data_IF_900660857453
#
_entry.id   IF_900660857453
#
_cell.length_a   1.000
_cell.length_b   1.000
_cell.length_c   1.000
_cell.angle_alpha   90.00
_cell.angle_beta   90.00
_cell.angle_gamma   90.00
#
_symmetry.space_group_name_H-M   'P 1'
#
loop_
_entity.id
_entity.type
_entity.pdbx_description
1 polymer ?
#
# COMPACT_ATOMS: atom_id res chain seq x y z
N UNK A 1 17.71 5.52 9.79
CA UNK A 1 18.02 6.55 8.96
C UNK A 1 16.65 5.68 8.30
N UNK A 2 16.06 6.94 7.32
CA UNK A 2 14.95 5.88 6.71
C UNK A 2 16.09 5.47 5.46
N UNK A 3 15.55 4.69 4.60
CA UNK A 3 16.17 3.77 3.46
C UNK A 3 15.26 4.65 2.24
N UNK A 4 15.43 5.99 1.67
CA UNK A 4 15.22 6.08 0.69
C UNK A 4 15.24 5.43 -0.33
N UNK A 5 16.39 4.38 -0.76
CA UNK A 5 16.78 3.55 -1.98
C UNK A 5 16.15 2.87 -2.03
N UNK A 6 14.98 2.78 -1.49
CA UNK A 6 14.28 0.99 -1.23
C UNK A 6 13.04 1.36 -0.94
N UNK A 7 12.35 0.35 -1.63
CA UNK A 7 10.58 0.27 -0.87
C UNK A 7 10.88 -1.43 -0.63
N UNK A 8 9.33 -1.33 0.58
CA UNK A 8 9.23 -2.90 1.16
C UNK A 8 8.44 -3.31 0.44
N UNK A 9 8.05 -4.85 0.05
CA UNK A 9 7.32 -5.32 0.02
C UNK A 9 6.90 -6.48 1.17
N UNK A 10 5.33 -6.77 1.59
CA UNK A 10 5.25 -7.66 2.64
C UNK A 10 4.66 -8.78 1.96
N UNK A 11 5.39 -10.36 1.85
CA UNK A 11 5.10 -11.62 1.68
C UNK A 11 4.73 -12.62 2.29
N UNK A 12 3.82 -13.45 1.68
CA UNK A 12 3.32 -14.60 3.02
C UNK A 12 2.86 -15.99 2.12
N UNK A 13 3.65 -15.96 0.82
CA UNK A 13 2.92 -16.90 0.30
C UNK A 13 1.80 -17.24 -0.83
N UNK A 14 0.62 -16.03 -0.48
CA UNK A 14 -0.57 -15.88 -1.34
C UNK A 14 -0.20 -15.06 -2.56
N UNK A 15 -1.15 -15.48 -3.63
CA UNK A 15 -1.09 -15.16 -4.97
C UNK A 15 -1.14 -13.35 -4.89
N UNK A 16 -1.92 -12.76 -3.48
CA UNK A 16 -2.15 -11.51 -3.85
C UNK A 16 -0.45 -11.03 -2.98
N UNK A 17 0.17 -11.59 -2.63
CA UNK A 17 1.35 -10.80 -2.00
C UNK A 17 2.41 -10.86 -3.36
N UNK A 18 2.67 -12.21 -3.79
CA UNK A 18 3.47 -12.38 -5.05
C UNK A 18 2.79 -10.93 -6.57
N UNK A 19 1.40 -10.84 -6.75
CA UNK A 19 0.97 -9.98 -7.24
C UNK A 19 1.41 -8.12 -6.79
N UNK A 20 1.32 -8.06 -5.86
CA UNK A 20 2.65 -7.23 -4.36
C UNK A 20 3.45 -7.13 -5.30
N UNK A 21 4.51 -8.01 -4.72
CA UNK A 21 5.58 -8.15 -5.22
C UNK A 21 6.22 -7.38 -6.70
N UNK A 22 5.42 -7.79 -8.09
CA UNK A 22 5.06 -7.83 -9.55
C UNK A 22 5.08 -5.96 -9.13
N UNK A 23 4.00 -5.73 -9.10
CA UNK A 23 3.83 -4.13 -8.77
C UNK A 23 4.90 -3.69 -8.44
N UNK A 24 5.53 -3.81 -6.97
CA UNK A 24 6.52 -3.13 -6.22
C UNK A 24 7.77 -3.30 -7.00
N UNK A 25 8.07 -4.29 -7.58
CA UNK A 25 9.69 -4.48 -8.54
C UNK A 25 9.27 -3.18 -9.92
N UNK A 26 8.26 -3.67 -10.40
CA UNK A 26 7.76 -2.36 -11.42
C UNK A 26 7.78 -1.17 -10.97
N UNK A 27 7.34 -0.83 -10.27
CA UNK A 27 7.50 0.73 -9.85
C UNK A 27 9.23 0.81 -9.13
N UNK A 28 9.74 -0.24 -8.40
CA UNK A 28 11.18 -0.03 -8.10
C UNK A 28 11.72 0.63 -9.12
N UNK A 29 11.79 -0.53 -10.12
CA UNK A 29 12.34 -0.05 -11.42
C UNK A 29 11.77 1.37 -12.62
N UNK A 30 10.94 1.35 -12.15
CA UNK A 30 10.73 3.09 -12.88
C UNK A 30 11.32 4.27 -11.71
N UNK A 31 11.27 4.12 -10.94
CA UNK A 31 11.76 5.04 -9.61
C UNK A 31 13.35 4.63 -9.54
N UNK A 32 14.36 3.89 -10.47
CA UNK A 32 15.40 3.51 -9.84
C UNK A 32 15.86 3.25 -8.37
N UNK A 33 14.46 2.49 -7.97
CA UNK A 33 15.02 1.57 -6.13
C UNK A 33 15.17 1.07 -6.50
N UNK A 34 15.49 0.04 -4.93
CA UNK A 34 15.96 -1.23 -4.90
C UNK A 34 14.59 -1.73 -4.06
N UNK A 35 14.28 -3.04 -4.34
CA UNK A 35 13.03 -3.78 -3.23
C UNK A 35 13.92 -4.21 -2.18
N UNK A 36 13.11 -4.61 -1.20
CA UNK A 36 13.12 -4.65 0.19
C UNK A 36 12.29 -6.20 0.35
N UNK A 37 12.08 -7.28 0.33
CA UNK A 37 11.14 -8.24 0.13
C UNK A 37 11.01 -8.65 1.43
N UNK A 38 10.14 -8.73 2.39
CA UNK A 38 9.99 -9.05 3.78
C UNK A 38 9.00 -10.29 3.83
N UNK A 39 9.58 -11.62 4.62
CA UNK A 39 8.20 -12.31 5.05
C UNK A 39 8.13 -12.36 6.41
N UNK A 40 6.85 -12.02 6.84
CA UNK A 40 7.06 -12.00 8.66
C UNK A 40 5.98 -13.12 8.99
N UNK A 41 6.54 -13.86 9.87
CA UNK A 41 5.89 -14.91 10.66
C UNK A 41 5.59 -14.65 11.92
N UNK A 42 4.58 -15.19 12.38
CA UNK A 42 4.25 -15.25 14.42
C UNK A 42 4.79 -16.91 14.51
N UNK A 43 5.55 -17.03 15.30
CA UNK A 43 5.62 -18.36 16.58
C UNK A 43 4.76 -18.53 17.29
N UNK A 44 3.67 -19.92 17.46
CA UNK A 44 2.68 -19.89 17.98
C UNK A 44 3.10 -19.75 19.48
N UNK A 45 2.68 -18.83 20.55
CA UNK A 45 2.75 -18.35 21.81
C UNK A 45 2.51 -19.77 22.48
N UNK A 46 3.32 -20.85 23.10
CA UNK A 46 2.70 -22.11 23.61
C UNK A 46 3.29 -21.31 25.48
N UNK A 47 2.70 -20.16 25.98
CA UNK A 47 2.40 -19.16 27.51
C UNK A 47 1.95 -20.50 28.14
N UNK A 48 3.02 -21.70 28.62
CA UNK A 48 2.33 -22.88 30.22
C UNK A 48 1.74 -24.26 29.37
N UNK A 49 3.01 -24.79 28.50
CA UNK A 49 3.19 -26.34 29.21
C UNK A 49 4.32 -27.09 28.99
N UNK A 50 4.81 -28.19 30.09
CA UNK A 50 5.22 -28.39 30.25
C UNK A 50 6.67 -29.25 29.64
N UNK A 51 8.05 -29.45 29.96
CA UNK A 51 9.26 -29.54 29.30
C UNK A 51 9.47 -30.49 27.65
N UNK A 52 8.21 -30.65 27.50
CA UNK A 52 7.64 -31.52 26.39
C UNK A 52 7.68 -30.69 24.91
N UNK A 53 7.00 -29.59 25.19
CA UNK A 53 6.67 -28.28 24.56
C UNK A 53 7.80 -27.53 23.64
N UNK A 54 8.56 -27.92 24.26
CA UNK A 54 10.35 -27.49 23.97
C UNK A 54 10.75 -27.72 22.63
N UNK A 55 10.13 -28.89 22.44
CA UNK A 55 11.08 -29.94 21.21
C UNK A 55 9.98 -29.93 20.37
N UNK A 56 8.76 -29.95 20.40
CA UNK A 56 7.89 -29.12 19.69
C UNK A 56 7.86 -28.02 18.58
N UNK A 57 8.13 -26.94 19.87
CA UNK A 57 8.25 -25.52 19.33
C UNK A 57 9.59 -25.19 18.33
N UNK A 58 10.49 -26.08 18.73
CA UNK A 58 11.82 -25.90 17.68
C UNK A 58 11.75 -26.76 16.53
N UNK A 59 10.58 -27.89 16.34
CA UNK A 59 10.66 -27.95 14.74
C UNK A 59 9.54 -27.52 14.18
N UNK A 60 9.20 -26.57 14.96
CA UNK A 60 7.43 -25.93 14.04
C UNK A 60 8.35 -24.52 13.39
N UNK A 61 8.88 -24.24 14.53
CA UNK A 61 10.00 -23.28 13.91
C UNK A 61 10.86 -23.21 13.06
N UNK A 62 11.47 -24.45 12.90
CA UNK A 62 12.05 -24.43 11.76
C UNK A 62 11.50 -24.51 10.37
N UNK A 63 10.36 -25.27 10.81
CA UNK A 63 9.75 -25.31 9.50
C UNK A 63 9.16 -24.33 9.04
N UNK A 64 8.72 -23.32 9.79
CA UNK A 64 8.15 -22.24 9.12
C UNK A 64 9.51 -20.92 8.52
N UNK A 65 10.31 -21.39 9.41
CA UNK A 65 11.60 -20.60 8.70
C UNK A 65 11.44 -21.03 7.36
N UNK A 66 11.53 -22.08 6.97
CA UNK A 66 11.85 -22.94 5.65
C UNK A 66 10.69 -22.41 4.90
N UNK A 67 9.78 -22.79 5.42
CA UNK A 67 8.17 -22.00 4.47
C UNK A 67 8.46 -20.40 4.17
N UNK A 68 8.87 -19.63 5.25
CA UNK A 68 9.25 -18.25 4.69
C UNK A 68 10.65 -18.40 3.68
N UNK A 69 11.64 -19.15 3.85
CA UNK A 69 12.54 -18.96 2.86
C UNK A 69 12.36 -19.04 1.40
N UNK A 70 11.48 -20.42 1.28
CA UNK A 70 10.47 -20.92 0.02
C UNK A 70 9.90 -19.57 -0.40
N UNK A 71 9.13 -19.01 0.40
CA UNK A 71 7.94 -17.64 0.11
C UNK A 71 9.06 -16.28 -0.21
N UNK A 72 10.25 -16.10 -0.05
CA UNK A 72 11.13 -15.41 -0.19
C UNK A 72 11.88 -15.36 -1.78
N UNK A 73 12.45 -16.48 -1.57
CA UNK A 73 12.89 -17.23 -2.87
C UNK A 73 12.01 -16.83 -4.69
N UNK A 74 10.80 -17.68 -3.95
CA UNK A 74 9.43 -17.27 -5.14
C UNK A 74 9.36 -15.71 -5.40
N UNK A 75 9.20 -15.24 -4.91
CA UNK A 75 9.43 -13.35 -4.50
C UNK A 75 9.97 -12.83 -5.01
N UNK A 76 11.47 -12.94 -4.84
CA UNK A 76 12.96 -12.40 -5.17
C UNK A 76 12.82 -12.64 -6.83
N UNK A 77 12.36 -14.02 -7.10
CA UNK A 77 12.32 -14.47 -8.79
C UNK A 77 12.05 -13.43 -9.64
N UNK A 78 10.72 -13.45 -8.92
CA UNK A 78 9.83 -11.85 -9.51
C UNK A 78 10.31 -11.03 -10.00
N UNK A 79 11.16 -10.48 -9.08
CA UNK A 79 12.06 -8.97 -8.85
C UNK A 79 13.02 -9.16 -10.03
N UNK A 80 13.78 -10.47 -9.85
CA UNK A 80 14.67 -10.48 -11.11
C UNK A 80 14.55 -10.75 -12.11
N UNK A 81 13.51 -10.94 -12.71
CA UNK A 81 12.72 -11.25 -14.02
C UNK A 81 12.55 -9.73 -14.45
N UNK A 82 11.70 -9.16 -13.48
CA UNK A 82 12.17 -7.65 -13.97
C UNK A 82 13.22 -6.70 -13.70
N UNK A 83 13.98 -7.48 -13.56
CA UNK A 83 15.73 -7.00 -13.47
C UNK A 83 16.12 -5.83 -12.41
N UNK A 84 15.07 -5.85 -11.08
CA UNK A 84 15.10 -5.25 -10.05
C UNK A 84 16.14 -5.81 -8.73
N UNK A 85 16.83 -4.90 -8.58
CA UNK A 85 18.02 -5.31 -7.41
C UNK A 85 17.06 -5.52 -6.21
N UNK A 86 16.69 -6.88 -5.29
CA UNK A 86 16.03 -7.15 -4.44
C UNK A 86 17.14 -7.66 -3.07
N UNK A 87 17.05 -7.20 -2.00
CA UNK A 87 17.30 -8.04 -0.63
C UNK A 87 15.72 -8.49 0.54
N UNK A 88 15.97 -9.53 0.24
CA UNK A 88 15.32 -10.52 1.43
C UNK A 88 15.78 -10.47 3.09
N UNK A 89 14.22 -10.69 3.74
CA UNK A 89 14.46 -10.28 5.34
C UNK A 89 13.35 -11.42 5.67
N UNK A 90 13.92 -12.08 6.39
CA UNK A 90 12.97 -12.94 7.47
C UNK A 90 12.27 -12.45 9.05
N UNK A 91 11.38 -11.95 9.48
CA UNK A 91 11.41 -10.92 10.56
C UNK A 91 9.92 -11.75 11.60
N UNK A 92 10.71 -12.43 12.75
CA UNK A 92 9.87 -13.17 13.53
C UNK A 92 8.87 -12.12 14.43
N UNK A 93 7.63 -12.08 14.35
CA UNK A 93 6.46 -11.30 14.63
C UNK A 93 4.88 -11.53 14.75
N UNK A 94 4.02 -10.92 14.67
CA UNK A 94 3.13 -10.49 14.31
C UNK A 94 2.87 -9.47 13.03
N UNK A 95 2.70 -10.03 11.70
CA UNK A 95 2.98 -9.42 10.89
C UNK A 95 2.74 -8.06 10.78
N UNK A 96 1.18 -7.79 10.87
CA UNK A 96 0.79 -6.75 11.12
C UNK A 96 1.80 -5.28 12.10
N UNK A 97 2.11 -5.43 12.87
CA UNK A 97 2.85 -4.86 13.82
C UNK A 97 4.63 -4.62 13.40
N UNK A 98 5.27 -5.85 12.93
CA UNK A 98 6.10 -5.57 12.03
C UNK A 98 6.27 -4.63 10.99
N UNK A 99 5.18 -4.66 10.31
CA UNK A 99 4.86 -3.92 9.05
C UNK A 99 5.19 -2.02 9.75
N UNK A 100 3.80 -1.92 10.24
CA UNK A 100 4.09 -1.02 11.18
C UNK A 100 5.50 -0.38 11.51
N UNK A 101 6.38 -1.61 12.51
CA UNK A 101 7.18 -0.44 13.06
C UNK A 101 8.65 -0.55 11.49
N UNK A 102 8.61 -1.56 10.59
CA UNK A 102 9.40 -1.16 9.55
C UNK A 102 8.94 -0.58 8.69
N UNK A 103 7.76 0.28 8.73
CA UNK A 103 6.82 1.64 8.10
C UNK A 103 7.88 2.67 8.15
N UNK A 104 8.36 2.75 9.59
CA UNK A 104 9.36 4.25 9.88
C UNK A 104 10.29 4.21 9.10
N UNK A 105 11.12 3.28 8.63
CA UNK A 105 12.34 3.16 7.86
C UNK A 105 12.60 3.17 6.24
N UNK A 106 10.98 3.42 5.95
CA UNK A 106 10.70 2.67 4.50
C UNK A 106 9.83 4.27 3.69
N UNK A 107 10.06 4.09 2.98
CA UNK A 107 9.40 5.63 1.91
C UNK A 107 7.91 5.34 1.06
N UNK A 108 8.04 3.45 1.05
CA UNK A 108 6.92 3.17 0.97
C UNK A 108 6.81 1.61 0.90
N UNK A 109 5.23 1.20 1.50
CA UNK A 109 5.53 -0.62 1.75
C UNK A 109 3.84 -0.96 0.84
N UNK A 110 4.27 -2.09 0.05
CA UNK A 110 3.43 -2.62 -0.61
C UNK A 110 3.00 -3.81 -0.61
N UNK A 111 1.84 -4.25 -0.45
CA UNK A 111 1.07 -5.76 0.29
C UNK A 111 0.09 -6.26 -0.89
N UNK A 112 -0.08 -7.32 -0.61
CA UNK A 112 -1.87 -7.76 -1.33
C UNK A 112 -2.60 -7.60 -0.13
N UNK A 113 -4.18 -7.54 -0.77
CA UNK A 113 -5.28 -7.05 -0.11
C UNK A 113 -5.55 -8.11 1.05
N UNK A 114 -5.10 -9.67 0.49
CA UNK A 114 -5.21 -10.97 1.09
C UNK A 114 -4.16 -11.60 1.55
N UNK A 115 -4.24 -12.39 2.51
CA UNK A 115 -2.68 -13.28 3.02
C UNK A 115 -3.44 -15.08 2.75
N UNK A 116 -2.76 -15.86 3.07
CA UNK A 116 -2.62 -17.21 3.06
C UNK A 116 -4.30 -17.69 3.79
N UNK A 117 -4.74 -17.05 5.18
CA UNK A 117 -5.35 -16.93 6.43
C UNK A 117 -6.92 -16.54 5.34
N UNK A 118 -7.10 -16.28 4.48
CA UNK A 118 -8.35 -15.33 4.06
C UNK A 118 -9.68 -16.55 4.07
N UNK A 119 -10.31 -16.10 5.23
CA UNK A 119 -11.28 -17.09 5.42
C UNK A 119 -12.79 -16.41 5.09
N UNK A 120 -12.91 -15.97 3.17
CA UNK A 120 -13.93 -15.71 2.24
C UNK A 120 -13.40 -14.75 1.40
N UNK A 121 -14.59 -14.83 -0.18
CA UNK A 121 -13.91 -13.68 -0.86
C UNK A 121 -13.68 -12.51 -0.75
N UNK A 122 -14.51 -11.87 0.46
CA UNK A 122 -14.69 -9.90 0.07
C UNK A 122 -13.91 -9.84 1.62
N UNK A 123 -12.84 -9.96 2.59
CA UNK A 123 -12.53 -9.62 3.48
C UNK A 123 -11.02 -9.37 3.45
N UNK A 124 -10.64 -7.88 3.77
CA UNK A 124 -9.57 -7.56 3.66
C UNK A 124 -8.71 -8.42 5.08
N UNK A 125 -7.08 -8.81 4.23
CA UNK A 125 -6.58 -9.51 5.11
C UNK A 125 -6.28 -8.53 6.52
N UNK A 126 -5.64 -8.97 7.78
CA UNK A 126 -5.33 -8.29 8.70
C UNK A 126 -4.38 -7.27 9.05
N UNK A 127 -3.64 -7.51 8.08
CA UNK A 127 -2.50 -6.66 7.76
C UNK A 127 -3.04 -5.82 6.76
N UNK A 128 -3.32 -6.22 6.00
CA UNK A 128 -3.86 -5.12 4.62
C UNK A 128 -5.17 -4.32 5.51
N UNK A 129 -5.83 -4.73 6.35
CA UNK A 129 -7.17 -3.92 7.26
C UNK A 129 -6.21 -2.77 8.41
N UNK A 130 -4.77 -3.50 9.11
CA UNK A 130 -3.95 -2.39 9.93
C UNK A 130 -3.42 -1.54 9.57
N UNK A 131 -2.20 -1.74 8.44
CA UNK A 131 -1.55 -0.84 8.11
C UNK A 131 -1.40 -0.09 7.69
N UNK A 132 -2.98 0.48 6.85
CA UNK A 132 -2.99 1.74 6.05
C UNK A 132 -3.25 2.78 7.59
N UNK A 133 -3.80 2.66 8.54
CA UNK A 133 -4.25 3.44 9.73
C UNK A 133 -3.10 3.00 10.39
N UNK A 134 -1.59 2.58 10.37
CA UNK A 134 -1.43 2.52 11.39
C UNK A 134 0.22 3.04 11.39
N UNK A 135 0.44 2.80 9.80
CA UNK A 135 1.86 2.95 9.29
C UNK A 135 2.19 4.08 9.05
N UNK A 136 3.92 4.60 9.52
CA UNK A 136 4.68 5.64 9.21
C UNK A 136 4.74 6.28 7.76
N UNK A 137 4.72 5.52 6.65
CA UNK A 137 5.04 5.87 5.78
C UNK A 137 3.76 5.39 4.57
N UNK A 138 3.47 5.99 3.22
CA UNK A 138 2.01 5.52 2.57
C UNK A 138 2.50 4.18 2.35
N UNK A 139 1.55 3.16 1.98
CA UNK A 139 0.79 1.79 1.83
C UNK A 139 0.35 1.71 0.59
N UNK A 140 0.89 0.59 -0.52
CA UNK A 140 -0.03 0.49 -1.32
C UNK A 140 -0.59 -0.90 -1.22
N UNK A 141 -2.11 -1.26 -1.44
CA UNK A 141 -2.87 -2.33 -1.05
C UNK A 141 -2.69 -2.83 -2.54
N UNK A 142 -2.66 -3.52 -3.21
CA UNK A 142 -2.73 -4.58 -4.07
C UNK A 142 -3.66 -5.69 -4.46
N UNK A 143 -4.93 -5.23 -4.73
CA UNK A 143 -5.79 -6.60 -5.36
C UNK A 143 -5.52 -7.35 -5.93
N UNK A 144 -5.50 -8.97 -5.62
CA UNK A 144 -5.73 -10.04 -6.58
C UNK A 144 -6.81 -10.31 -7.51
N UNK A 145 -8.02 -10.24 -6.82
CA UNK A 145 -9.04 -10.53 -7.89
C UNK A 145 -10.14 -9.25 -7.94
N UNK A 146 -10.94 -9.25 -8.55
CA UNK A 146 -12.52 -8.27 -8.15
C UNK A 146 -13.52 -8.64 -7.25
N UNK A 147 -14.45 -8.12 -7.01
CA UNK A 147 -15.46 -8.86 -6.67
C UNK A 147 -16.36 -9.96 -7.24
N UNK A 148 -16.11 -10.82 -8.46
CA UNK A 148 -16.67 -11.50 -9.48
C UNK A 148 -15.54 -12.67 -8.98
N UNK A 149 -14.53 -12.49 -8.41
CA UNK A 149 -13.04 -13.71 -8.42
C UNK A 149 -12.25 -13.79 -10.02
N UNK A 150 -12.80 -12.72 -10.75
CA UNK A 150 -11.95 -12.41 -12.05
C UNK A 150 -10.52 -11.90 -11.44
N UNK A 151 -9.51 -12.46 -11.94
CA UNK A 151 -8.12 -12.09 -12.09
C UNK A 151 -7.76 -10.72 -12.32
N UNK A 152 -7.39 -9.81 -11.66
CA UNK A 152 -6.78 -8.58 -12.15
C UNK A 152 -6.04 -8.49 -12.88
N UNK A 153 -6.10 -7.50 -13.95
CA UNK A 153 -4.57 -7.16 -14.68
C UNK A 153 -3.74 -5.87 -13.91
N UNK A 154 -2.49 -6.04 -14.50
CA UNK A 154 -1.86 -4.94 -13.73
C UNK A 154 -1.11 -4.25 -14.95
N UNK A 155 -0.73 -3.06 -14.86
CA UNK A 155 -0.55 -2.33 -16.03
C UNK A 155 1.10 -2.08 -15.88
N UNK A 156 2.33 -2.62 -16.31
CA UNK A 156 3.86 -2.06 -16.17
C UNK A 156 3.90 -0.62 -16.31
N UNK A 157 3.01 -0.13 -17.43
CA UNK A 157 2.92 1.85 -17.18
C UNK A 157 2.03 2.13 -16.71
N UNK A 158 2.32 3.02 -15.59
CA UNK A 158 1.14 3.69 -15.00
C UNK A 158 1.07 5.18 -15.99
N UNK A 159 -0.98 5.10 -16.38
CA UNK A 159 -0.79 6.09 -17.13
C UNK A 159 -1.91 7.44 -16.76
N UNK A 160 -2.56 6.83 -15.86
CA UNK A 160 -3.74 7.41 -15.21
C UNK A 160 -4.09 6.95 -13.97
N UNK A 161 -4.08 8.32 -12.76
CA UNK A 161 -3.86 8.08 -11.66
C UNK A 161 -5.44 8.77 -11.14
N UNK A 162 -6.00 8.15 -10.42
CA UNK A 162 -7.37 8.70 -9.44
C UNK A 162 -6.63 9.21 -8.29
N UNK A 163 -7.13 10.18 -7.54
CA UNK A 163 -7.24 10.84 -6.41
C UNK A 163 -8.73 11.14 -5.85
N UNK A 164 -9.18 10.52 -4.81
CA UNK A 164 -9.90 11.32 -3.86
C UNK A 164 -9.96 12.37 -3.29
N UNK A 165 -10.30 13.50 -3.10
CA UNK A 165 -10.15 15.01 -2.45
C UNK A 165 -11.75 15.29 -1.77
N UNK A 166 -10.90 15.33 -0.31
CA UNK A 166 -11.78 16.17 0.39
C UNK A 166 -11.14 16.98 1.22
N UNK A 167 -11.82 18.46 1.85
CA UNK A 167 -10.91 19.29 2.39
C UNK A 167 -10.32 18.94 3.79
N UNK A 168 -9.77 17.68 4.15
CA UNK A 168 -9.33 17.45 5.27
C UNK A 168 -8.01 17.32 4.75
N UNK A 169 -7.11 17.50 5.77
CA UNK A 169 -5.50 17.66 6.11
C UNK A 169 -4.72 16.17 4.94
N UNK A 170 -5.35 14.72 5.14
CA UNK A 170 -5.32 14.03 4.94
C UNK A 170 -5.13 13.81 3.47
N UNK A 171 -6.62 14.13 2.96
CA UNK A 171 -6.96 14.06 1.53
C UNK A 171 -6.33 15.38 0.58
N UNK A 172 -6.25 16.71 1.24
CA UNK A 172 -5.24 17.37 0.64
C UNK A 172 -3.36 16.58 0.74
N UNK A 173 -3.22 16.25 1.78
CA UNK A 173 -1.93 15.20 1.49
C UNK A 173 -1.81 14.17 0.66
N UNK A 174 -2.77 13.35 0.38
CA UNK A 174 -3.34 12.52 -0.46
C UNK A 174 -2.74 12.73 -2.19
N UNK A 175 -4.02 14.81 -2.09
CA UNK A 175 -3.69 14.96 -3.59
C UNK A 175 -2.04 15.36 -4.19
N UNK A 176 -1.03 16.04 -3.01
CA UNK A 176 -0.23 16.18 -3.01
C UNK A 176 0.72 14.69 -3.71
N UNK A 177 0.71 13.78 -3.04
CA UNK A 177 1.16 12.80 -2.96
C UNK A 177 0.79 12.23 -4.75
N UNK A 178 -0.41 12.58 -5.08
CA UNK A 178 -0.94 11.58 -6.48
C UNK A 178 -0.24 12.65 -7.47
N UNK A 179 0.01 13.71 -6.84
CA UNK A 179 0.40 14.92 -8.33
C UNK A 179 1.59 14.49 -8.18
N UNK A 180 2.45 14.62 -7.09
CA UNK A 180 4.11 13.59 -7.42
C UNK A 180 4.31 12.53 -8.07
N UNK A 181 3.44 11.42 -7.73
CA UNK A 181 3.11 10.12 -8.20
C UNK A 181 2.95 10.30 -9.66
N UNK A 182 2.28 10.80 -10.26
CA UNK A 182 1.44 10.91 -12.02
C UNK A 182 2.53 11.89 -12.45
N UNK A 183 3.11 12.65 -12.17
CA UNK A 183 4.01 13.66 -12.75
C UNK A 183 5.23 12.42 -13.00
N UNK A 184 6.03 11.96 -11.85
CA UNK A 184 7.11 11.14 -12.20
C UNK A 184 6.64 10.19 -13.20
N UNK A 185 5.32 9.43 -13.20
CA UNK A 185 4.94 8.95 -14.15
C UNK A 185 4.94 9.22 -15.57
N UNK A 186 4.59 10.27 -15.64
CA UNK A 186 4.20 10.87 -17.29
C UNK A 186 2.14 10.96 -17.06
N UNK A 187 2.06 10.37 -16.23
CA UNK A 187 0.21 9.98 -16.26
C UNK A 187 -0.77 11.08 -16.10
N UNK A 188 -1.82 11.19 -16.54
CA UNK A 188 -3.00 11.54 -16.02
C UNK A 188 -3.60 11.50 -14.79
N UNK A 189 -4.02 13.10 -14.17
CA UNK A 189 -4.56 12.36 -12.44
C UNK A 189 -5.33 13.28 -12.88
N UNK A 190 -6.53 12.60 -12.25
CA UNK A 190 -7.83 12.64 -12.31
C UNK A 190 -8.33 12.21 -10.47
N UNK A 191 -9.14 14.10 -10.24
CA UNK A 191 -9.06 14.48 -8.79
C UNK A 191 -10.16 14.39 -8.96
N UNK A 192 -11.31 13.87 -8.04
CA UNK A 192 -12.50 13.39 -7.65
C UNK A 192 -12.92 13.63 -6.18
N UNK A 193 -13.84 14.64 -6.70
CA UNK A 193 -14.28 15.11 -5.54
C UNK A 193 -16.10 14.19 -5.77
N UNK A 194 -16.23 13.70 -4.28
CA UNK A 194 -17.60 13.11 -4.23
C UNK A 194 -18.61 14.45 -3.25
N UNK A 195 -19.54 14.79 -3.76
CA UNK A 195 -20.42 15.71 -3.00
C UNK A 195 -21.79 14.52 -2.46
N UNK A 196 -22.30 15.23 -1.37
CA UNK A 196 -23.45 14.81 -0.83
C UNK A 196 -24.29 15.02 -1.95
N UNK A 197 -25.45 13.56 -2.03
CA UNK A 197 -26.54 13.61 -3.15
C UNK A 197 -27.72 14.19 -2.31
N UNK A 198 -27.41 15.64 -2.08
CA UNK A 198 -28.65 16.39 -1.60
C UNK A 198 -29.77 17.33 -2.58
N UNK A 199 -30.88 17.30 -2.29
CA UNK A 199 -31.99 18.09 -2.89
C UNK A 199 -31.48 19.06 -3.64
N UNK A 200 -31.04 19.31 -4.50
CA UNK A 200 -30.36 20.51 -5.43
C UNK A 200 -28.93 20.47 -5.68
N UNK A 201 -28.38 18.89 -5.23
CA UNK A 201 -27.13 19.03 -5.98
C UNK A 201 -27.09 18.86 -7.95
N UNK A 202 -28.10 19.27 -8.01
CA UNK A 202 -28.50 19.27 -9.38
C UNK A 202 -28.64 20.42 -9.66
N UNK A 203 -28.93 21.56 -8.80
CA UNK A 203 -28.42 22.99 -9.36
C UNK A 203 -27.25 23.47 -9.72
N UNK A 204 -27.25 23.97 -10.84
CA UNK A 204 -25.74 24.61 -11.51
C UNK A 204 -25.39 25.65 -10.85
N UNK A 205 -25.76 26.66 -9.63
CA UNK A 205 -24.93 27.27 -9.13
C UNK A 205 -24.52 26.46 -7.78
N UNK A 206 -24.86 25.61 -7.40
CA UNK A 206 -24.60 24.56 -6.11
C UNK A 206 -23.03 23.75 -6.63
N UNK A 207 -23.90 23.37 -8.08
CA UNK A 207 -22.12 22.69 -8.64
C UNK A 207 -20.93 23.42 -9.27
N UNK A 208 -21.33 24.64 -9.14
CA UNK A 208 -20.42 26.07 -9.66
C UNK A 208 -19.71 26.20 -8.07
N UNK A 209 -20.34 26.05 -7.17
CA UNK A 209 -19.72 26.27 -5.59
C UNK A 209 -19.10 25.28 -5.39
N UNK A 210 -19.43 24.04 -5.34
CA UNK A 210 -18.07 22.92 -5.28
C UNK A 210 -16.92 22.77 -6.68
N UNK A 211 -16.86 23.48 -7.56
CA UNK A 211 -16.04 23.22 -8.56
C UNK A 211 -15.23 24.43 -8.58
N UNK A 212 -15.75 25.77 -7.71
CA UNK A 212 -14.53 26.79 -7.23
C UNK A 212 -13.89 26.39 -6.05
N UNK A 213 -14.41 25.74 -5.37
CA UNK A 213 -13.51 24.72 -4.13
C UNK A 213 -12.48 24.18 -4.60
N UNK A 214 -13.10 23.16 -5.42
CA UNK A 214 -12.03 22.29 -5.91
C UNK A 214 -10.78 22.84 -6.94
N UNK A 215 -11.84 24.13 -7.78
CA UNK A 215 -10.17 25.03 -8.49
C UNK A 215 -9.33 25.56 -7.38
N UNK A 216 -10.06 25.61 -6.30
CA UNK A 216 -8.58 26.83 -5.49
C UNK A 216 -7.96 25.86 -4.65
N UNK A 217 -8.10 24.42 -4.30
CA UNK A 217 -7.46 23.17 -4.10
C UNK A 217 -6.71 22.84 -4.69
N UNK A 218 -6.66 22.89 -6.45
CA UNK A 218 -5.79 22.26 -7.06
C UNK A 218 -4.85 23.44 -7.33
N UNK A 219 -5.17 24.60 -7.35
CA UNK A 219 -4.49 25.77 -8.37
C UNK A 219 -2.78 25.31 -7.71
N UNK A 220 -2.55 25.38 -6.54
CA UNK A 220 -1.22 25.42 -6.30
C UNK A 220 -0.35 24.00 -6.59
N UNK A 221 -1.06 22.57 -7.09
CA UNK A 221 -0.98 22.01 -7.81
C UNK A 221 -0.38 22.37 -9.51
N UNK A 222 -1.17 22.57 -9.98
CA UNK A 222 -1.10 23.38 -10.95
C UNK A 222 -0.04 24.21 -11.66
N UNK A 223 -0.01 24.87 -10.09
CA UNK A 223 1.50 26.01 -10.21
C UNK A 223 2.99 25.05 -10.16
N UNK A 224 2.98 23.76 -9.52
CA UNK A 224 3.99 23.40 -9.11
C UNK A 224 4.62 22.13 -9.64
N UNK A 225 3.36 21.78 -10.67
CA UNK A 225 3.77 20.37 -11.45
C UNK A 225 2.16 21.08 -12.99
N UNK A 226 3.49 21.74 -13.93
CA UNK A 226 3.10 22.62 -14.69
C UNK A 226 3.23 21.73 -16.35
N UNK A 227 3.50 20.79 -16.10
CA UNK A 227 3.46 19.69 -17.18
C UNK A 227 2.64 18.08 -17.04
N UNK A 228 1.87 18.19 -15.63
CA UNK A 228 0.62 17.56 -15.46
C UNK A 228 -0.69 17.61 -15.72
N UNK A 229 -1.32 17.01 -16.66
CA UNK A 229 -2.29 16.81 -16.89
C UNK A 229 -3.15 17.02 -15.87
N UNK A 230 -4.25 17.82 -15.13
CA UNK A 230 -4.77 17.43 -13.99
C UNK A 230 -6.98 17.54 -14.55
N UNK A 231 -7.01 16.60 -14.03
CA UNK A 231 -8.32 16.59 -14.46
C UNK A 231 -9.24 16.81 -13.21
N UNK A 232 -10.56 17.51 -13.00
CA UNK A 232 -11.44 17.33 -12.40
C UNK A 232 -12.88 17.16 -12.00
N UNK A 233 -13.12 16.07 -11.31
CA UNK A 233 -14.48 15.55 -11.32
C UNK A 233 -15.15 15.66 -10.33
N UNK A 234 -16.06 16.51 -10.22
CA UNK A 234 -17.26 16.32 -9.36
C UNK A 234 -18.33 15.15 -9.25
N UNK A 235 -18.65 14.19 -8.31
CA UNK A 235 -19.31 13.26 -8.71
C UNK A 235 -20.52 13.19 -7.24
N UNK A 236 -21.58 13.45 -7.57
CA UNK A 236 -22.69 13.23 -6.86
C UNK A 236 -23.33 11.79 -6.58
N UNK A 237 -22.46 11.76 -5.00
CA UNK A 237 -23.34 10.24 -4.63
C UNK A 237 -22.19 9.68 -3.34
N UNK A 238 -21.94 8.77 -2.64
CA UNK A 238 -20.95 8.48 -1.75
C UNK A 238 -19.57 8.25 -2.35
N UNK A 239 -18.46 8.97 -1.81
CA UNK A 239 -17.33 8.69 -2.12
C UNK A 239 -16.61 7.04 -2.53
N UNK A 240 -17.27 6.42 -2.00
CA UNK A 240 -16.86 4.88 -1.99
C UNK A 240 -16.86 4.32 -3.66
N UNK A 241 -18.75 4.20 -3.56
CA UNK A 241 -19.07 4.18 -4.89
C UNK A 241 -18.13 4.96 -6.50
N UNK A 242 -17.82 6.36 -6.44
CA UNK A 242 -16.91 7.08 -6.72
C UNK A 242 -15.60 6.58 -7.66
N UNK A 243 -14.99 6.32 -6.17
CA UNK A 243 -13.17 5.71 -6.49
C UNK A 243 -13.37 4.19 -6.60
N UNK A 244 -14.21 3.42 -6.08
CA UNK A 244 -14.55 1.93 -6.40
C UNK A 244 -14.50 2.12 -7.97
N UNK A 245 -15.52 2.64 -8.61
CA UNK A 245 -15.99 2.96 -9.85
C UNK A 245 -14.18 3.52 -10.93
N UNK A 246 -13.87 4.39 -10.35
CA UNK A 246 -12.72 4.37 -10.76
C UNK A 246 -10.98 3.58 -11.13
N UNK A 247 -11.48 3.24 -9.87
CA UNK A 247 -10.20 1.65 -9.66
C UNK A 247 -10.35 0.65 -11.22
N UNK A 248 -11.40 0.87 -12.25
CA UNK A 248 -11.88 0.46 -13.38
C UNK A 248 -11.10 0.72 -14.25
N UNK A 249 -11.06 1.92 -14.65
CA UNK A 249 -10.41 2.96 -15.37
C UNK A 249 -8.78 3.64 -14.84
N UNK A 250 -8.17 3.22 -14.00
CA UNK A 250 -7.16 3.99 -13.93
C UNK A 250 -6.14 2.95 -12.94
N UNK A 251 -4.95 3.21 -13.22
CA UNK A 251 -3.70 2.33 -13.06
C UNK A 251 -3.51 2.20 -11.11
N UNK A 252 -3.98 3.54 -10.53
CA UNK A 252 -4.00 3.52 -9.11
C UNK A 252 -5.19 4.68 -8.61
N UNK A 253 -5.48 4.36 -8.09
CA UNK A 253 -6.37 5.23 -6.63
C UNK A 253 -5.31 5.67 -5.56
N UNK A 254 -5.87 6.96 -5.21
CA UNK A 254 -4.70 7.38 -4.06
C UNK A 254 -6.04 7.91 -3.11
N UNK A 255 -6.20 7.79 -1.93
CA UNK A 255 -6.82 8.17 -0.93
C UNK A 255 -5.89 8.62 0.89
N UNK A 256 -6.79 9.55 1.00
CA UNK A 256 -6.13 9.44 2.25
C UNK A 256 -6.93 8.38 3.24
N UNK A 257 -6.21 7.81 4.63
CA UNK A 257 -6.41 6.92 5.54
C UNK A 257 -7.42 7.50 6.24
N UNK A 258 -8.10 8.80 6.03
CA UNK A 258 -8.72 9.73 6.98
C UNK A 258 -9.34 10.40 6.01
N UNK A 259 -10.95 11.17 6.31
CA UNK A 259 -11.44 12.24 5.71
C UNK A 259 -12.46 13.13 6.64
N UNK A 260 -13.27 13.60 6.68
CA UNK A 260 -14.00 14.89 6.86
C UNK A 260 -14.36 13.87 8.19
N UNK A 261 -15.20 12.94 7.78
CA UNK A 261 -16.13 12.29 8.95
C UNK A 261 -15.49 11.79 10.07
N UNK A 262 -14.56 12.44 10.93
CA UNK A 262 -13.42 12.57 11.81
C UNK A 262 -14.58 11.42 13.41
N UNK A 263 -14.72 10.53 13.25
CA UNK A 263 -15.50 9.67 14.13
C UNK A 263 -13.89 9.18 14.76
N UNK A 264 -13.90 9.41 15.97
CA UNK A 264 -12.83 9.42 16.70
C UNK A 264 -13.04 7.60 17.37
N UNK A 265 -12.58 7.21 16.76
CA UNK A 265 -12.53 5.36 17.10
C UNK A 265 -12.47 4.55 15.53
N UNK A 266 -12.67 4.61 14.76
CA UNK A 266 -12.74 3.90 13.81
C UNK A 266 -10.86 3.96 13.55
N UNK A 267 -10.34 3.05 13.07
CA UNK A 267 -9.13 3.26 12.33
C UNK A 267 -9.00 3.57 11.24
N UNK A 268 -9.86 3.59 10.12
CA UNK A 268 -9.60 3.66 8.75
C UNK A 268 -10.61 4.89 8.74
N UNK A 269 -10.69 5.73 7.77
CA UNK A 269 -11.75 6.36 7.24
C UNK A 269 -12.67 5.25 6.11
N UNK A 270 -14.34 5.67 6.66
CA UNK A 270 -15.75 4.76 5.67
C UNK A 270 -14.84 4.73 4.10
N UNK A 271 -14.46 6.00 3.76
CA UNK A 271 -14.22 5.86 2.27
C UNK A 271 -13.33 4.81 1.54
N UNK A 272 -11.72 5.02 2.56
CA UNK A 272 -10.74 4.23 2.71
C UNK A 272 -11.05 2.81 3.14
N UNK A 273 -11.82 2.52 3.91
CA UNK A 273 -12.05 1.01 4.43
C UNK A 273 -13.16 0.40 3.05
N UNK A 274 -13.96 0.98 2.15
CA UNK A 274 -14.77 0.46 1.31
C UNK A 274 -13.79 0.40 0.16
N UNK A 275 -13.15 1.37 -0.30
CA UNK A 275 -12.03 1.04 -1.35
C UNK A 275 -11.25 0.20 -0.87
N UNK A 276 -10.97 0.09 -0.07
CA UNK A 276 -9.52 -1.07 0.11
C UNK A 276 -10.72 -2.53 -0.20
N UNK A 277 -11.52 -3.01 0.01
CA UNK A 277 -12.76 -3.68 0.15
C UNK A 277 -13.11 -3.87 -1.48
N UNK A 278 -13.55 -3.23 -2.35
CA UNK A 278 -13.93 -2.84 -3.42
C UNK A 278 -13.28 -2.63 -4.37
N UNK A 279 -11.96 -2.29 -4.42
CA UNK A 279 -11.57 -1.87 -5.50
C UNK A 279 -10.83 -2.92 -6.68
N UNK A 280 -10.74 -2.69 -7.72
CA UNK A 280 -10.49 -3.70 -8.85
C UNK A 280 -8.76 -3.40 -9.22
N UNK A 281 -8.12 -2.32 -8.66
CA UNK A 281 -6.71 -1.91 -9.14
C UNK A 281 -5.90 -1.29 -7.61
N UNK A 282 -4.38 -1.11 -7.86
CA UNK A 282 -4.08 -0.58 -6.73
C UNK A 282 -4.52 0.31 -5.99
N UNK A 283 -4.71 0.22 -4.66
CA UNK A 283 -5.05 1.34 -3.85
C UNK A 283 -3.64 1.68 -3.13
N UNK A 284 -3.61 2.88 -3.20
CA UNK A 284 -2.45 3.58 -2.32
C UNK A 284 -2.85 4.67 -1.39
N UNK A 285 -2.81 4.48 -0.12
CA UNK A 285 -3.53 5.36 0.87
C UNK A 285 -1.98 5.92 2.04
N UNK A 286 -2.31 6.94 2.31
CA UNK A 286 -1.72 7.94 2.68
C UNK A 286 -2.17 7.52 4.18
N UNK A 287 -1.38 7.14 5.22
CA UNK A 287 -1.60 6.96 6.64
C UNK A 287 -1.59 8.81 7.56
N UNK A 288 -2.71 8.12 8.70
CA UNK A 288 -2.92 9.50 9.31
C UNK A 288 -1.51 9.71 10.05
N UNK A 289 -1.01 9.10 10.54
CA UNK A 289 0.20 9.23 11.69
C UNK A 289 1.49 9.93 10.36
N UNK A 290 1.65 9.39 9.34
CA UNK A 290 2.33 9.90 8.16
C UNK A 290 2.41 11.36 8.03
N UNK A 291 1.26 12.13 7.84
CA UNK A 291 0.68 13.37 7.90
C UNK A 291 1.20 13.87 8.86
N UNK A 292 0.49 13.19 10.07
CA UNK A 292 0.63 14.11 11.50
C UNK A 292 2.65 14.05 11.82
N UNK A 293 3.37 13.09 11.77
CA UNK A 293 4.51 13.24 12.06
C UNK A 293 5.35 14.15 10.71
N UNK A 294 4.79 14.35 9.71
CA UNK A 294 5.37 15.47 8.58
C UNK A 294 5.07 16.88 9.25
N UNK A 295 3.62 17.04 9.86
CA UNK A 295 3.45 18.16 10.07
C UNK A 295 4.50 18.75 11.48
N UNK A 296 4.32 17.90 12.21
CA UNK A 296 5.30 17.94 13.64
C UNK A 296 6.79 18.61 13.20
N UNK A 297 7.34 17.33 12.41
CA UNK A 297 8.22 18.53 11.89
C UNK A 297 8.93 19.55 11.37
N UNK A 298 7.39 20.29 10.48
CA UNK A 298 7.51 21.28 10.02
C UNK A 298 7.44 22.53 11.64
N UNK A 299 6.45 21.92 12.51
CA UNK A 299 6.24 23.19 13.86
C UNK A 299 7.60 22.78 14.78
N UNK A 300 8.49 22.32 14.78
CA UNK A 300 9.65 21.85 15.63
C UNK A 300 10.78 22.07 15.08
N UNK A 301 11.50 23.55 15.20
CA UNK A 301 13.38 23.12 15.09
C UNK A 301 13.45 22.00 16.39
N UNK A 302 14.50 21.28 15.67
CA UNK A 302 14.36 19.83 16.16
C UNK A 302 15.05 20.37 17.32
N UNK A 303 15.36 20.44 18.80
CA UNK A 303 16.05 20.70 20.22
C UNK A 303 16.67 19.57 20.19
N UNK A 304 16.49 17.87 19.50
CA UNK A 304 16.95 17.09 20.09
C UNK A 304 17.11 16.00 18.87
N UNK A 305 18.31 15.51 18.08
CA UNK A 305 18.29 14.25 17.15
C UNK A 305 18.32 13.52 17.70
N UNK A 306 17.92 13.21 18.71
CA UNK A 306 17.95 12.15 19.44
C UNK A 306 16.43 11.11 19.67
N UNK A 307 15.47 12.38 19.14
CA UNK A 307 13.57 12.09 19.85
C UNK A 307 13.52 11.59 18.39
N UNK A 308 13.39 11.65 17.09
CA UNK A 308 12.90 11.45 15.62
C UNK A 308 13.81 10.62 15.15
N UNK A 309 14.55 10.03 15.40
CA UNK A 309 15.72 8.99 14.85
C UNK A 309 14.66 7.29 14.86
N UNK A 310 14.40 7.46 13.37
CA UNK A 310 13.99 6.23 13.16
C UNK A 310 14.85 5.18 13.76
N UNK A 311 14.84 3.93 13.98
CA UNK A 311 14.98 2.41 14.59
C UNK A 311 16.24 1.91 13.30
N UNK A 312 17.35 1.77 13.75
CA UNK A 312 17.98 0.68 12.80
C UNK A 312 17.41 -0.69 12.97
N UNK A 313 17.22 -1.21 11.29
CA UNK A 313 16.32 -2.44 11.16
C UNK A 313 17.46 -3.87 12.68
N UNK A 314 18.63 -3.20 13.07
CA UNK A 314 19.24 -3.97 13.91
C UNK A 314 18.38 -4.15 15.27
N UNK A 315 17.53 -2.57 15.60
CA UNK A 315 16.92 -2.63 16.69
C UNK A 315 15.30 -3.14 16.76
N UNK A 316 15.53 -3.85 15.69
CA UNK A 316 13.93 -4.65 15.10
C UNK A 316 14.29 -5.98 16.00
N UNK A 317 13.38 -6.36 16.53
CA UNK A 317 13.97 -7.85 17.21
C UNK A 317 13.49 -8.58 15.81
N UNK A 318 14.43 -9.92 16.03
CA UNK A 318 14.20 -11.25 15.45
C UNK A 318 13.98 -10.90 13.94
N UNK A 319 14.86 -10.07 13.04
CA UNK A 319 15.15 -9.62 11.79
C UNK A 319 16.04 -10.34 11.18
N UNK A 320 16.42 -11.06 10.23
CA UNK A 320 17.31 -11.99 10.03
C UNK A 320 17.65 -11.96 8.24
N UNK A 321 18.37 -11.25 7.79
CA UNK A 321 19.17 -11.02 6.07
C UNK A 321 19.21 -12.42 5.70
N UNK A 322 18.02 -13.24 5.05
CA UNK A 322 18.28 -14.41 4.17
C UNK A 322 18.81 -13.97 2.55
N UNK A 323 20.23 -14.69 2.60
CA UNK A 323 19.96 -15.28 1.22
C UNK A 323 19.65 -16.09 0.60
N UNK A 324 18.51 -15.89 -0.22
CA UNK A 324 17.59 -17.14 -0.83
C UNK A 324 18.65 -17.46 -2.03
N UNK A 325 18.46 -18.55 -2.57
CA UNK A 325 18.90 -19.15 -3.71
C UNK A 325 18.22 -19.05 -4.79
N UNK A 326 18.17 -18.44 -6.05
CA UNK A 326 17.20 -18.47 -7.08
C UNK A 326 16.18 -19.89 -7.27
N UNK A 327 15.16 -19.48 -7.31
CA UNK A 327 13.79 -20.35 -7.67
C UNK A 327 14.13 -20.93 -9.22
N UNK A 328 13.39 -22.24 -9.94
CA UNK A 328 13.77 -22.89 -10.79
C UNK A 328 13.30 -22.22 -11.72
N UNK A 329 13.20 -21.83 -12.92
CA UNK A 329 12.59 -21.01 -13.86
C UNK A 329 10.92 -21.73 -14.36
N UNK A 330 10.77 -23.06 -13.82
CA UNK A 330 9.47 -23.30 -14.12
C UNK A 330 8.66 -22.95 -13.27
N UNK A 331 9.27 -23.01 -12.04
CA UNK A 331 8.46 -22.06 -10.49
C UNK A 331 7.84 -20.87 -10.80
N UNK A 332 8.87 -20.05 -11.69
CA UNK A 332 8.49 -18.72 -11.61
C UNK A 332 7.86 -18.47 -12.74
N UNK A 333 7.97 -19.41 -13.84
CA UNK A 333 6.63 -19.20 -14.91
C UNK A 333 5.20 -19.39 -14.49
N UNK A 334 5.10 -20.96 -13.78
CA UNK A 334 3.84 -21.41 -13.14
C UNK A 334 3.32 -20.06 -11.93
N UNK A 335 4.47 -19.30 -11.56
CA UNK A 335 3.78 -18.14 -10.73
C UNK A 335 3.17 -16.96 -11.21
N UNK A 336 3.87 -16.48 -12.41
CA UNK A 336 3.81 -15.56 -13.44
C UNK A 336 2.61 -15.95 -14.15
N UNK A 337 2.23 -16.83 -14.62
CA UNK A 337 0.48 -17.26 -15.61
C UNK A 337 -0.15 -17.30 -14.39
N UNK A 338 -0.11 -17.24 -13.24
CA UNK A 338 -0.99 -17.64 -12.09
C UNK A 338 -1.64 -15.71 -12.13
N UNK A 339 -0.22 -14.65 -12.11
CA UNK A 339 -0.25 -13.42 -11.46
C UNK A 339 -0.80 -12.50 -12.85
N UNK A 340 -0.58 -13.25 -13.61
CA UNK A 340 -0.60 -12.54 -15.44
C UNK A 340 -1.22 -13.59 -16.15
N UNK A 341 -2.10 -14.31 -16.40
CA UNK A 341 -2.70 -15.00 -17.53
C UNK A 341 -2.81 -14.83 -19.17
N UNK A 342 -2.03 -13.78 -19.29
CA UNK A 342 -2.39 -13.11 -20.67
C UNK A 342 -1.09 -13.07 -20.92
N UNK A 343 0.16 -13.41 -20.48
CA UNK A 343 1.81 -13.19 -20.34
C UNK A 343 2.04 -14.49 -21.55
N UNK A 344 1.03 -15.04 -21.70
CA UNK A 344 1.37 -15.98 -23.05
C UNK A 344 0.52 -15.39 -24.65
#
# INVERSE_FOLDING_TARGET
>A
MINDKAILVGVDGSHASYKATWWAANYAKHAGLTLQIVCAYSLPSYAAVSFDATYTAMGDDNAAHSDAQEILSKAKAIADEQGVEAATLIVTGDPASVFVELSRNYNLIVIGNRGKGGLAERLLGTTSSSLPAYAYCPIVVVPYTDDDGNLMHLNNIITKVAVGSDESKWGLKALEIAADFADAWGAELDVISAVPNMKGSEDEGVMASFKEDLDVRIKPLEESHPNLTINKQIVPGPAVGALTKASYDHDVVVVGSRGRGGFTGLLLGSTSQGLLQHAVGPVYVVPRKYVEAAESRLDTVPSSPADVAPKSLDDIKGVEEVPVTKAEPEVVEAIETKIDPERQ
#
